data_IF_798876434198
#
_entry.id   IF_798876434198
#
_cell.length_a   1.000
_cell.length_b   1.000
_cell.length_c   1.000
_cell.angle_alpha   90.00
_cell.angle_beta   90.00
_cell.angle_gamma   90.00
#
_symmetry.space_group_name_H-M   'P 1'
#
loop_
_entity.id
_entity.type
_entity.pdbx_description
1 polymer ?
#
# COMPACT_ATOMS: atom_id res chain seq x y z
N UNK A 1 -12.18 -21.15 -23.50
CA UNK A 1 -13.77 -20.54 -23.08
C UNK A 1 -13.33 -19.20 -22.37
N UNK A 2 -14.03 -18.29 -23.40
CA UNK A 2 -14.48 -16.86 -22.17
C UNK A 2 -15.04 -16.97 -21.05
N UNK A 3 -14.63 -16.27 -19.63
CA UNK A 3 -14.89 -16.36 -18.54
C UNK A 3 -15.11 -15.09 -18.49
N UNK A 4 -16.40 -15.05 -18.66
CA UNK A 4 -17.69 -13.51 -18.84
C UNK A 4 -17.35 -12.58 -17.82
N UNK A 5 -17.29 -11.50 -17.59
CA UNK A 5 -17.13 -10.35 -16.87
C UNK A 5 -17.23 -10.70 -15.51
N UNK A 6 -18.54 -11.28 -15.22
CA UNK A 6 -18.48 -11.51 -14.10
C UNK A 6 -17.83 -13.02 -13.40
N UNK A 7 -18.00 -13.45 -14.14
CA UNK A 7 -17.26 -14.76 -13.31
C UNK A 7 -15.43 -14.16 -13.27
N UNK A 8 -15.44 -13.73 -13.83
CA UNK A 8 -13.48 -13.12 -13.53
C UNK A 8 -13.42 -11.86 -12.07
N UNK A 9 -14.68 -11.34 -11.65
CA UNK A 9 -14.97 -10.86 -11.11
C UNK A 9 -14.94 -11.38 -9.82
N UNK A 10 -16.09 -12.37 -9.55
CA UNK A 10 -16.07 -13.35 -8.56
C UNK A 10 -14.96 -13.95 -8.31
N UNK A 11 -14.16 -14.56 -9.04
CA UNK A 11 -12.95 -15.23 -8.71
C UNK A 11 -11.71 -14.60 -7.98
N UNK A 12 -11.67 -13.06 -8.81
CA UNK A 12 -10.51 -12.15 -7.59
C UNK A 12 -11.25 -11.55 -6.40
N UNK A 13 -12.48 -11.44 -6.47
CA UNK A 13 -12.93 -11.45 -5.05
C UNK A 13 -13.18 -12.49 -4.26
N UNK A 14 -12.73 -13.76 -4.73
CA UNK A 14 -12.52 -15.10 -3.28
C UNK A 14 -11.09 -14.62 -3.32
N UNK A 15 -10.69 -14.78 -1.41
CA UNK A 15 -10.23 -14.56 -1.38
C UNK A 15 -8.75 -15.94 -1.22
N UNK A 16 -9.07 -16.80 -2.03
CA UNK A 16 -8.57 -17.50 -2.31
C UNK A 16 -7.54 -17.45 -3.75
N UNK A 17 -8.06 -16.27 -4.48
CA UNK A 17 -7.39 -15.91 -5.32
C UNK A 17 -6.33 -14.75 -5.02
N UNK A 18 -6.21 -13.97 -3.89
CA UNK A 18 -5.87 -12.53 -3.94
C UNK A 18 -3.99 -12.53 -3.51
N UNK A 19 -3.29 -13.70 -4.23
CA UNK A 19 -2.28 -13.71 -3.92
C UNK A 19 -1.92 -13.68 -5.27
N UNK A 20 -2.70 -13.59 -6.25
CA UNK A 20 -2.69 -14.10 -7.58
C UNK A 20 -2.90 -12.65 -8.66
N UNK A 21 -2.25 -12.49 -9.73
CA UNK A 21 -2.64 -11.47 -10.59
C UNK A 21 -3.97 -11.23 -10.74
N UNK A 22 -4.35 -10.12 -10.97
CA UNK A 22 -5.85 -10.13 -11.60
C UNK A 22 -6.27 -10.44 -13.04
N UNK A 23 -7.51 -11.28 -13.16
CA UNK A 23 -7.81 -11.77 -14.58
C UNK A 23 -7.85 -10.57 -15.73
N UNK A 24 -8.32 -9.31 -14.99
CA UNK A 24 -8.54 -8.16 -15.82
C UNK A 24 -7.43 -6.94 -15.68
N UNK A 25 -7.01 -6.01 -16.45
CA UNK A 25 -6.03 -5.14 -16.13
C UNK A 25 -6.84 -3.54 -16.10
N UNK A 26 -7.15 -3.52 -17.06
CA UNK A 26 -7.69 -2.19 -17.26
C UNK A 26 -7.93 -1.71 -15.96
N UNK A 27 -7.66 -0.29 -16.58
CA UNK A 27 -7.61 0.46 -15.21
C UNK A 27 -8.83 0.72 -14.55
N UNK A 28 -10.12 0.66 -14.91
CA UNK A 28 -11.52 0.90 -14.23
C UNK A 28 -11.63 -0.29 -13.50
N UNK A 29 -10.79 -1.55 -14.06
CA UNK A 29 -11.34 -3.20 -13.14
C UNK A 29 -10.30 -2.87 -12.14
N UNK A 30 -9.24 -2.32 -12.16
CA UNK A 30 -8.27 -2.55 -11.02
C UNK A 30 -8.56 -1.45 -9.91
N UNK A 31 -9.27 -0.10 -10.13
CA UNK A 31 -10.05 0.58 -9.46
C UNK A 31 -11.26 0.18 -8.89
N UNK A 32 -11.95 -1.01 -9.81
CA UNK A 32 -13.03 -1.54 -8.63
C UNK A 32 -12.44 -2.60 -7.63
N UNK A 33 -11.25 -3.25 -7.75
CA UNK A 33 -10.68 -4.36 -6.69
C UNK A 33 -10.27 -2.85 -5.85
N UNK A 34 -9.16 -1.66 -6.33
CA UNK A 34 -8.64 -0.96 -4.97
C UNK A 34 -10.02 -0.55 -3.93
N UNK A 35 -11.18 0.05 -4.56
CA UNK A 35 -12.44 -0.07 -3.44
C UNK A 35 -13.25 -1.19 -2.99
N UNK A 36 -12.75 -2.67 -3.40
CA UNK A 36 -12.86 -3.83 -2.73
C UNK A 36 -12.01 -4.37 -1.34
N UNK A 37 -11.04 -4.30 -2.05
CA UNK A 37 -9.88 -4.37 -0.76
C UNK A 37 -9.90 -3.32 0.05
N UNK A 38 -10.14 -1.95 0.11
CA UNK A 38 -10.12 -1.03 0.86
C UNK A 38 -11.44 -0.76 2.04
N UNK A 39 -12.41 -1.10 0.89
CA UNK A 39 -13.77 -1.53 1.43
C UNK A 39 -13.97 -2.42 2.60
N UNK A 40 -13.32 -3.54 2.58
CA UNK A 40 -12.79 -4.66 3.68
C UNK A 40 -11.64 -3.93 4.86
N UNK A 41 -10.74 -3.34 4.35
CA UNK A 41 -10.33 -2.55 5.23
C UNK A 41 -10.77 -1.73 6.53
N UNK A 42 -11.50 -0.62 5.50
CA UNK A 42 -12.66 -0.30 6.04
C UNK A 42 -13.45 -0.34 7.23
N UNK A 43 -13.82 -1.64 7.05
CA UNK A 43 -14.72 -2.68 7.39
C UNK A 43 -13.50 -2.75 8.87
N UNK A 44 -12.68 -3.46 8.44
CA UNK A 44 -11.76 -4.11 9.28
C UNK A 44 -11.35 -3.16 10.72
N UNK A 45 -10.91 -1.78 10.46
CA UNK A 45 -10.65 -0.56 11.18
C UNK A 45 -12.27 -0.40 12.18
N UNK A 46 -13.09 0.01 11.50
CA UNK A 46 -14.02 0.14 12.26
C UNK A 46 -14.83 -0.88 13.23
N UNK A 47 -15.00 -2.48 12.82
CA UNK A 47 -15.41 -3.27 13.66
C UNK A 47 -14.09 -3.47 14.29
N UNK A 48 -12.47 -3.51 14.29
CA UNK A 48 -11.51 -3.96 15.07
C UNK A 48 -11.11 -3.13 16.06
N UNK A 49 -11.46 -1.75 15.69
CA UNK A 49 -11.26 -0.59 16.76
C UNK A 49 -12.14 -0.54 17.90
N UNK A 50 -12.89 -1.02 17.35
CA UNK A 50 -14.47 -1.10 18.61
C UNK A 50 -14.40 -2.27 19.36
N UNK A 51 -13.53 -3.56 19.18
CA UNK A 51 -13.18 -4.78 19.85
C UNK A 51 -11.77 -5.22 20.49
N UNK A 52 -11.04 -4.00 19.96
CA UNK A 52 -9.37 -3.66 20.70
C UNK A 52 -9.51 -2.72 21.79
N UNK A 53 -10.64 -1.81 21.49
CA UNK A 53 -11.01 -0.51 22.91
C UNK A 53 -11.76 -1.65 24.30
N UNK A 54 -12.13 -2.77 23.75
CA UNK A 54 -12.94 -3.42 24.36
C UNK A 54 -11.77 -4.60 25.80
N UNK A 55 -10.24 -4.94 24.65
CA UNK A 55 -9.79 -6.01 24.78
C UNK A 55 -8.56 -5.61 25.31
N UNK A 56 -7.82 -4.19 24.92
CA UNK A 56 -6.76 -3.68 25.51
C UNK A 56 -7.22 -2.78 26.34
N UNK A 57 -6.94 -2.44 27.79
CA UNK A 57 -6.80 -1.70 28.84
C UNK A 57 -5.94 -0.06 28.64
N UNK A 58 -6.42 0.68 28.56
CA UNK A 58 -5.93 2.26 28.18
C UNK A 58 -6.17 1.98 26.48
N UNK A 59 -6.56 1.49 25.83
CA UNK A 59 -6.33 1.41 24.34
C UNK A 59 -6.44 2.89 23.85
N UNK A 60 -5.14 3.59 23.52
CA UNK A 60 -5.52 5.01 22.98
C UNK A 60 -5.12 4.71 21.06
N UNK A 61 -5.50 5.30 20.13
CA UNK A 61 -5.03 5.31 18.79
C UNK A 61 -4.30 6.25 18.53
N UNK A 62 -3.04 5.68 17.92
CA UNK A 62 -1.58 6.79 18.32
C UNK A 62 -2.21 7.58 16.94
N UNK A 63 -2.18 9.31 17.16
CA UNK A 63 -1.86 10.18 16.33
C UNK A 63 -0.89 10.30 16.23
N UNK A 64 -0.02 10.15 15.74
CA UNK A 64 1.07 10.65 14.62
C UNK A 64 1.23 12.01 14.03
N UNK A 65 1.53 13.07 14.09
CA UNK A 65 1.61 14.40 13.23
C UNK A 65 2.51 13.64 12.32
N UNK A 66 1.48 14.61 10.97
CA UNK A 66 1.92 13.99 9.74
C UNK A 66 2.00 15.93 9.01
N UNK A 67 2.78 15.98 8.50
CA UNK A 67 2.95 16.69 7.08
C UNK A 67 2.38 15.56 5.74
N UNK A 68 1.99 16.62 4.86
CA UNK A 68 1.48 16.18 3.59
C UNK A 68 2.05 15.89 2.51
N UNK A 69 3.61 16.46 2.17
CA UNK A 69 4.79 15.83 1.93
C UNK A 69 5.34 14.61 2.34
N UNK A 70 5.27 14.29 3.55
CA UNK A 70 5.71 12.71 4.12
C UNK A 70 4.74 11.86 3.73
N UNK A 71 3.66 12.46 3.87
CA UNK A 71 2.11 10.91 3.64
C UNK A 71 2.00 10.54 2.07
N UNK A 72 2.47 11.96 1.15
CA UNK A 72 2.40 11.73 -0.53
C UNK A 72 3.48 11.14 -1.14
N UNK A 73 5.05 11.33 0.10
CA UNK A 73 5.88 10.40 -0.67
C UNK A 73 5.98 9.25 -0.10
N UNK A 74 5.53 8.54 1.30
CA UNK A 74 5.44 7.45 1.35
C UNK A 74 5.02 6.83 0.60
N UNK A 75 3.21 6.76 -0.38
CA UNK A 75 3.26 5.90 -1.31
C UNK A 75 4.37 5.42 -2.74
N UNK A 76 5.23 6.50 -2.58
CA UNK A 76 5.91 5.92 -3.39
C UNK A 76 7.29 5.17 -3.25
N UNK A 77 8.18 5.48 -1.90
CA UNK A 77 8.74 5.02 -1.03
C UNK A 77 8.52 3.27 -0.81
N UNK A 78 7.02 3.35 -0.35
CA UNK A 78 6.55 2.35 0.12
C UNK A 78 6.41 1.13 -0.72
N UNK A 79 6.01 1.72 -2.01
CA UNK A 79 5.33 0.89 -3.15
C UNK A 79 6.56 0.46 -4.10
N UNK A 80 7.60 0.90 -3.96
CA UNK A 80 8.80 0.73 -4.62
C UNK A 80 9.71 -0.23 -3.38
N UNK A 81 10.01 0.34 -2.49
CA UNK A 81 10.54 -0.87 -1.21
C UNK A 81 10.22 -2.00 -1.18
N UNK A 82 8.77 -2.39 -0.91
CA UNK A 82 8.22 -3.59 -0.10
C UNK A 82 7.39 -3.92 -2.05
N UNK A 83 6.92 -3.35 -2.73
CA UNK A 83 6.78 -4.26 -4.10
C UNK A 83 7.42 -4.32 -5.23
N UNK A 84 7.67 -2.96 -5.67
CA UNK A 84 8.34 -2.79 -6.84
C UNK A 84 9.62 -3.35 -6.98
N UNK A 85 10.43 -3.01 -6.79
CA UNK A 85 12.26 -3.47 -5.97
C UNK A 85 12.08 -5.14 -5.99
N UNK A 86 11.50 -5.59 -5.08
CA UNK A 86 11.65 -7.30 -4.88
C UNK A 86 10.99 -7.78 -6.12
N UNK A 87 9.87 -7.18 -6.56
CA UNK A 87 8.98 -7.77 -8.16
C UNK A 87 10.10 -8.13 -8.74
N UNK A 88 10.98 -7.12 -9.28
CA UNK A 88 11.88 -6.67 -10.58
C UNK A 88 13.13 -7.43 -10.09
N UNK A 89 13.75 -7.28 -9.14
CA UNK A 89 14.70 -7.84 -8.74
C UNK A 89 14.79 -9.72 -8.26
N UNK A 90 13.49 -10.19 -7.73
CA UNK A 90 13.24 -11.74 -7.60
C UNK A 90 12.67 -12.17 -9.02
N UNK A 91 11.71 -11.33 -9.69
CA UNK A 91 11.50 -12.02 -10.64
C UNK A 91 10.48 -13.03 -10.44
N UNK A 92 9.69 -12.72 -9.16
CA UNK A 92 8.92 -13.51 -8.21
C UNK A 92 7.58 -12.94 -7.26
N UNK A 93 6.83 -13.20 -7.64
CA UNK A 93 5.16 -13.25 -7.01
C UNK A 93 5.60 -13.50 -5.57
N UNK A 94 6.08 -14.54 -5.37
CA UNK A 94 6.13 -15.00 -3.91
C UNK A 94 7.18 -13.55 -3.29
N UNK A 95 8.14 -13.07 -3.88
CA UNK A 95 8.64 -11.99 -3.11
C UNK A 95 7.47 -11.04 -2.83
N UNK A 96 6.72 -10.66 -3.13
CA UNK A 96 5.81 -9.53 -3.21
C UNK A 96 5.12 -10.02 -1.82
N UNK A 97 5.13 -11.48 -1.29
CA UNK A 97 4.17 -11.82 -0.39
C UNK A 97 4.62 -11.70 1.02
N UNK A 98 5.81 -11.74 0.89
CA UNK A 98 6.82 -11.32 2.07
C UNK A 98 7.14 -10.75 2.15
N UNK A 99 7.83 -9.49 1.31
CA UNK A 99 8.25 -8.11 1.67
C UNK A 99 6.43 -7.56 2.32
N UNK A 100 5.86 -7.76 1.07
CA UNK A 100 4.10 -6.99 1.46
C UNK A 100 3.99 -7.37 3.14
N UNK A 101 4.07 -8.43 3.51
CA UNK A 101 3.90 -9.01 5.03
C UNK A 101 4.75 -8.39 6.01
N UNK A 102 5.85 -8.22 5.55
CA UNK A 102 6.88 -7.05 6.22
C UNK A 102 6.26 -5.59 6.33
N UNK A 103 5.95 -5.29 5.04
CA UNK A 103 4.83 -3.95 5.32
C UNK A 103 4.18 -3.82 5.88
N UNK A 104 3.23 -4.29 5.89
CA UNK A 104 1.82 -4.98 6.74
C UNK A 104 2.07 -4.78 8.33
N UNK A 105 3.38 -5.33 8.74
CA UNK A 105 3.85 -5.91 9.82
C UNK A 105 4.24 -4.15 10.88
N UNK A 106 4.80 -4.05 9.75
CA UNK A 106 5.78 -2.70 10.23
C UNK A 106 4.59 -1.84 10.53
N UNK A 107 3.40 -1.25 9.76
CA UNK A 107 2.21 -0.33 10.38
C UNK A 107 1.53 -0.64 11.89
N UNK A 108 2.02 -1.45 12.53
CA UNK A 108 1.79 -1.97 13.80
C UNK A 108 2.29 -0.43 14.66
N UNK A 109 3.61 -0.30 14.03
CA UNK A 109 4.51 0.53 14.69
C UNK A 109 4.15 1.91 14.42
N UNK A 110 3.14 2.40 13.66
CA UNK A 110 3.04 3.39 13.55
C UNK A 110 2.68 4.93 14.75
N UNK A 111 3.37 4.61 15.53
CA UNK A 111 2.95 5.11 16.98
C UNK A 111 4.24 5.32 17.52
N UNK A 112 4.14 6.68 18.49
CA UNK A 112 5.43 7.11 19.06
C UNK A 112 6.38 6.32 20.18
N UNK A 113 5.12 5.75 20.65
CA UNK A 113 6.09 4.32 21.45
C UNK A 113 5.43 2.59 21.00
N UNK A 114 6.31 2.15 21.74
CA UNK A 114 5.84 0.13 21.70
C UNK A 114 4.82 -0.21 22.62
N UNK A 115 4.70 0.56 23.12
CA UNK A 115 3.63 -0.07 24.48
C UNK A 115 2.10 -0.50 24.22
N UNK A 116 1.78 -1.79 24.13
CA UNK A 116 0.43 -2.27 23.40
C UNK A 116 -0.73 -2.00 23.44
N UNK A 117 -0.90 -0.28 24.21
CA UNK A 117 -1.74 0.25 24.82
C UNK A 117 -1.87 1.04 23.09
N UNK A 118 -0.69 1.95 22.43
CA UNK A 118 -0.76 2.87 21.84
C UNK A 118 -0.11 2.11 20.41
N UNK A 119 0.12 1.06 20.12
CA UNK A 119 -0.08 -0.22 18.79
C UNK A 119 -1.14 0.39 17.62
N UNK A 120 -0.62 1.14 16.52
CA UNK A 120 -1.77 1.24 15.71
C UNK A 120 -2.51 -0.10 14.72
N UNK A 121 -2.78 -0.66 15.79
CA UNK A 121 -4.05 -2.07 15.44
C UNK A 121 -4.90 -1.62 14.18
N UNK A 122 -5.55 -0.29 14.35
CA UNK A 122 -6.66 0.10 13.53
C UNK A 122 -6.06 0.29 11.88
N UNK A 123 -4.96 1.38 11.87
CA UNK A 123 -3.93 1.33 10.95
C UNK A 123 -3.43 0.03 10.36
N UNK A 124 -3.35 -1.19 11.17
CA UNK A 124 -2.55 -2.42 10.43
C UNK A 124 -3.99 -3.14 9.92
N UNK A 125 -4.90 -3.39 11.11
CA UNK A 125 -6.23 -3.75 9.75
C UNK A 125 -6.52 -3.34 8.96
N UNK A 126 -6.72 -2.26 8.90
CA UNK A 126 -6.95 -1.42 7.29
C UNK A 126 -5.40 -1.95 6.49
N UNK A 127 -4.42 -1.78 6.79
CA UNK A 127 -3.54 -2.26 5.35
C UNK A 127 -3.21 -3.73 4.88
N UNK A 128 -4.20 -4.64 5.96
CA UNK A 128 -3.44 -5.90 5.42
C UNK A 128 -4.67 -6.16 4.64
N UNK A 129 -5.71 -5.75 4.09
CA UNK A 129 -6.59 -6.13 2.97
C UNK A 129 -5.46 -5.23 1.84
N UNK A 130 -5.30 -3.64 2.21
CA UNK A 130 -4.50 -2.94 0.85
C UNK A 130 -3.03 -4.02 0.07
N UNK A 131 -2.85 -4.34 1.27
CA UNK A 131 -1.44 -5.43 0.68
C UNK A 131 -1.92 -6.17 -0.22
N UNK A 132 -3.17 -7.05 -0.66
CA UNK A 132 -3.77 -7.90 -1.56
C UNK A 132 -3.69 -7.36 -2.48
N UNK A 133 -4.50 -5.96 -2.57
CA UNK A 133 -4.40 -4.80 -3.60
C UNK A 133 -2.83 -4.70 -4.46
N UNK A 134 -2.00 -4.24 -3.92
CA UNK A 134 -0.47 -3.73 -4.22
C UNK A 134 -0.18 -4.98 -5.31
N UNK A 135 -0.18 -6.31 -4.22
CA UNK A 135 0.27 -7.45 -4.60
C UNK A 135 -0.35 -7.78 -6.28
N UNK A 136 -1.52 -7.67 -5.89
CA UNK A 136 -2.12 -8.34 -6.74
C UNK A 136 -1.75 -7.46 -8.47
N UNK A 137 -2.12 -6.09 -8.30
CA UNK A 137 -1.73 -4.74 -8.60
C UNK A 137 -0.09 -4.78 -9.52
N UNK A 138 0.76 -4.94 -8.70
CA UNK A 138 2.11 -5.41 -9.50
C UNK A 138 2.15 -6.67 -10.04
N UNK A 139 1.58 -7.48 -9.74
CA UNK A 139 1.86 -8.87 -10.05
C UNK A 139 0.54 -8.61 -11.92
N UNK A 140 -0.18 -7.86 -12.06
CA UNK A 140 -0.54 -7.61 -12.96
C UNK A 140 -0.03 -7.05 -14.38
N UNK A 141 1.22 -6.41 -13.31
CA UNK A 141 1.54 -5.39 -14.49
C UNK A 141 1.45 -3.90 -14.43
N UNK A 142 0.92 -3.65 -13.51
CA UNK A 142 0.23 -2.35 -13.17
C UNK A 142 0.64 -1.17 -11.62
N UNK A 143 2.15 -1.51 -11.46
CA UNK A 143 2.42 -1.26 -10.39
C UNK A 143 2.57 0.22 -10.25
N UNK A 144 2.35 0.91 -11.36
CA UNK A 144 2.82 2.25 -11.14
C UNK A 144 1.31 2.93 -10.52
N UNK A 145 -0.12 2.10 -11.22
CA UNK A 145 -0.79 2.65 -10.76
C UNK A 145 -1.22 2.49 -9.47
N UNK A 146 -0.53 1.56 -8.44
CA UNK A 146 -0.70 1.13 -6.91
C UNK A 146 0.26 2.17 -6.32
N UNK A 147 1.38 2.83 -6.91
CA UNK A 147 2.23 3.98 -6.46
C UNK A 147 1.21 5.07 -6.23
N UNK A 148 0.66 5.64 -7.76
CA UNK A 148 -0.43 6.84 -7.44
C UNK A 148 -1.97 6.70 -6.77
N UNK A 149 -2.44 5.41 -6.40
CA UNK A 149 -3.11 5.38 -5.75
C UNK A 149 -2.84 5.37 -4.14
N UNK A 150 -2.08 4.44 -4.17
CA UNK A 150 -1.38 4.55 -2.64
C UNK A 150 -0.79 6.78 -2.20
N UNK A 151 -0.37 7.44 -2.78
CA UNK A 151 -0.46 8.42 -2.29
C UNK A 151 -1.85 9.15 -2.45
N UNK A 152 -2.35 8.88 -3.18
CA UNK A 152 -3.62 9.87 -2.78
C UNK A 152 -4.62 8.87 -2.05
N UNK A 153 -4.32 7.74 -2.17
CA UNK A 153 -5.38 7.49 -0.35
C UNK A 153 -4.46 8.13 1.04
N UNK A 154 -3.18 8.04 0.79
CA UNK A 154 -2.82 8.84 2.34
C UNK A 154 -3.18 10.03 2.11
N UNK A 155 -3.11 10.97 0.85
CA UNK A 155 -3.86 12.05 0.79
C UNK A 155 -5.02 12.15 1.11
N UNK A 156 -6.02 11.29 0.78
CA UNK A 156 -7.34 11.03 1.33
C UNK A 156 -7.60 11.31 2.84
N UNK A 157 -7.03 10.25 3.43
CA UNK A 157 -6.99 10.10 4.99
C UNK A 157 -6.12 10.90 5.75
N UNK A 158 -4.96 11.31 5.34
CA UNK A 158 -4.66 12.99 5.68
C UNK A 158 -5.90 13.81 5.78
N UNK A 159 -6.10 14.30 5.16
CA UNK A 159 -7.05 15.26 4.58
C UNK A 159 -8.76 15.22 5.15
N UNK A 160 -8.95 14.12 5.55
CA UNK A 160 -10.03 13.88 6.22
C UNK A 160 -9.78 13.81 8.03
N UNK A 161 -8.73 12.65 8.31
CA UNK A 161 -8.35 13.44 9.56
C UNK A 161 -8.04 14.71 10.33
N UNK A 162 -6.97 15.97 9.36
CA UNK A 162 -7.49 17.07 9.18
C UNK A 162 -8.18 18.04 9.13
N UNK A 163 -9.34 17.64 8.92
CA UNK A 163 -10.53 17.95 8.41
C UNK A 163 -11.57 17.86 9.95
N UNK A 164 -11.51 16.71 10.30
CA UNK A 164 -11.88 16.53 11.70
C UNK A 164 -11.36 16.56 12.76
N UNK A 165 -10.40 17.19 12.88
CA UNK A 165 -9.60 17.32 14.37
C UNK A 165 -8.70 16.21 14.38
N UNK A 166 -8.98 15.57 13.99
CA UNK A 166 -8.12 14.15 14.84
C UNK A 166 -6.63 13.78 14.34
N UNK A 167 -6.09 14.43 13.56
CA UNK A 167 -4.92 14.86 13.40
C UNK A 167 -4.37 16.15 13.76
N UNK A 168 -3.53 15.93 13.65
CA UNK A 168 -2.21 17.61 13.63
C UNK A 168 -1.59 17.56 12.73
N UNK A 169 -1.57 18.12 11.61
CA UNK A 169 -1.23 18.07 9.98
C UNK A 169 -0.80 19.51 9.69
N UNK A 170 0.40 19.24 9.07
CA UNK A 170 1.27 20.32 8.32
C UNK A 170 1.31 20.25 6.76
N UNK A 171 1.26 21.11 6.40
CA UNK A 171 1.79 21.12 5.16
C UNK A 171 3.26 20.46 4.58
N UNK A 172 4.50 21.01 5.47
CA UNK A 172 5.74 20.49 5.62
C UNK A 172 5.88 20.53 6.80
N UNK A 173 6.69 19.29 7.07
CA UNK A 173 7.61 19.56 8.49
C UNK A 173 8.55 20.41 8.27
N UNK A 174 8.84 21.02 9.61
CA UNK A 174 9.70 22.00 10.24
C UNK A 174 10.78 22.19 9.81
N UNK A 175 11.17 20.85 9.64
CA UNK A 175 12.58 20.63 9.12
C UNK A 175 12.92 20.31 7.69
N UNK A 176 12.97 21.71 6.61
CA UNK A 176 13.43 21.34 5.24
C UNK A 176 14.49 20.47 5.34
N UNK A 177 15.43 19.87 6.04
CA UNK A 177 15.79 18.61 5.53
C UNK A 177 15.15 17.43 5.49
N UNK A 178 14.41 17.11 6.41
CA UNK A 178 13.48 16.24 6.18
C UNK A 178 12.36 16.10 5.09
N UNK A 179 12.17 17.44 4.69
CA UNK A 179 11.21 17.25 3.91
C UNK A 179 12.21 17.26 2.30
N UNK A 180 12.68 17.98 2.22
CA UNK A 180 13.76 17.59 0.82
C UNK A 180 14.23 16.15 0.77
N UNK A 181 14.38 15.45 2.15
CA UNK A 181 14.79 13.86 2.36
C UNK A 181 13.42 13.10 1.42
N UNK A 182 12.68 13.34 2.17
CA UNK A 182 11.52 12.59 2.15
C UNK A 182 11.42 12.73 0.33
N UNK A 183 11.61 13.89 -0.29
CA UNK A 183 10.93 13.96 -1.76
C UNK A 183 12.38 13.25 -2.50
N UNK A 184 13.25 13.52 -2.16
CA UNK A 184 14.67 13.10 -2.90
C UNK A 184 14.85 11.52 -2.92
N UNK A 185 14.46 10.46 -1.47
CA UNK A 185 14.22 9.52 -1.27
C UNK A 185 13.14 8.56 -2.17
N UNK A 186 11.76 9.04 -2.22
CA UNK A 186 10.79 9.19 -2.80
C UNK A 186 11.06 9.00 -4.81
N UNK A 187 12.04 10.18 -5.25
CA UNK A 187 12.27 10.21 -6.48
C UNK A 187 12.91 8.97 -7.07
N UNK A 188 14.10 8.64 -5.96
CA UNK A 188 15.27 8.04 -6.10
C UNK A 188 14.96 6.46 -6.15
N UNK A 189 13.56 6.15 -5.28
CA UNK A 189 12.95 4.69 -5.41
C UNK A 189 12.09 4.66 -6.18
N UNK A 190 11.51 5.49 -7.08
CA UNK A 190 10.59 5.60 -8.55
C UNK A 190 11.76 5.76 -9.54
N UNK A 191 13.04 6.32 -9.13
CA UNK A 191 14.08 6.05 -10.46
C UNK A 191 14.46 4.36 -10.08
N UNK A 192 14.54 4.15 -9.27
CA UNK A 192 15.46 2.66 -9.19
C UNK A 192 14.16 1.72 -10.02
N UNK A 193 13.19 1.65 -9.15
CA UNK A 193 12.30 0.38 -9.77
C UNK A 193 11.78 0.75 -10.97
N UNK A 194 11.75 1.61 -12.02
CA UNK A 194 11.51 2.16 -13.09
C UNK A 194 13.12 1.27 -14.12
N UNK A 195 14.26 1.95 -13.41
CA UNK A 195 15.52 1.33 -13.99
C UNK A 195 15.67 -0.60 -13.80
N UNK A 196 14.74 -0.75 -12.90
CA UNK A 196 15.02 -2.47 -12.83
C UNK A 196 14.18 -2.70 -13.52
N UNK A 197 12.41 -2.32 -13.65
CA UNK A 197 11.92 -2.56 -15.17
C UNK A 197 11.76 -2.40 -16.17
N UNK A 198 12.75 -1.47 -16.70
CA UNK A 198 13.87 -1.20 -18.12
C UNK A 198 14.57 -2.22 -18.17
N UNK A 199 15.11 -2.69 -17.03
CA UNK A 199 16.25 -3.94 -17.10
C UNK A 199 15.67 -5.52 -17.60
N UNK A 200 14.45 -5.53 -16.78
CA UNK A 200 14.30 -6.43 -16.99
C UNK A 200 13.56 -7.14 -18.02
N UNK A 201 12.72 -5.63 -18.82
CA UNK A 201 12.08 -6.11 -19.95
C UNK A 201 12.79 -6.23 -21.20
N UNK A 202 14.12 -5.26 -20.63
CA UNK A 202 15.49 -5.44 -21.96
C UNK A 202 15.79 -7.34 -21.87
N UNK A 203 15.87 -7.87 -20.92
CA UNK A 203 16.05 -9.39 -20.77
C UNK A 203 14.97 -10.06 -21.43
N UNK A 204 14.07 -10.43 -20.38
CA UNK A 204 12.81 -10.86 -21.26
C UNK A 204 12.73 -10.60 -23.43
N UNK A 205 13.06 -9.93 -23.73
CA UNK A 205 12.97 -9.34 -25.18
C UNK A 205 14.15 -9.95 -25.73
N UNK A 206 15.11 -10.03 -25.48
CA UNK A 206 16.33 -10.88 -25.76
C UNK A 206 16.49 -12.12 -25.55
N UNK A 207 15.94 -13.07 -24.58
CA UNK A 207 15.21 -14.56 -24.67
C UNK A 207 14.04 -15.00 -25.77
N UNK A 208 13.51 -13.15 -26.00
CA UNK A 208 12.47 -14.40 -26.66
C UNK A 208 13.29 -14.09 -28.83
N UNK A 209 13.69 -13.45 -29.12
CA UNK A 209 14.75 -13.11 -30.03
C UNK A 209 15.92 -13.80 -30.36
N UNK A 210 15.67 -15.44 -29.88
CA UNK A 210 16.67 -16.52 -30.23
C UNK A 210 15.69 -17.56 -30.26
#
# INVERSE_FOLDING_TARGET
>A
METGRFADEKADFDPRSWLRKYRRNSIGYITKMLFFYHGIGIGLILAGTAVIEQLVPDYEEPSVPRSLIGVLAAGPIEESLFFGIPFYVFNSSHALIVTGAIWAALHIFNTPNVELASLAFGNWLFVVPSLFFSLSTWASGKGWFAVVVHSAWNGIFFAAGCGTGELACTTLEEDAVFNAGSMALSAAFLAGTYVLYRWRSRKARNEFNI
#
